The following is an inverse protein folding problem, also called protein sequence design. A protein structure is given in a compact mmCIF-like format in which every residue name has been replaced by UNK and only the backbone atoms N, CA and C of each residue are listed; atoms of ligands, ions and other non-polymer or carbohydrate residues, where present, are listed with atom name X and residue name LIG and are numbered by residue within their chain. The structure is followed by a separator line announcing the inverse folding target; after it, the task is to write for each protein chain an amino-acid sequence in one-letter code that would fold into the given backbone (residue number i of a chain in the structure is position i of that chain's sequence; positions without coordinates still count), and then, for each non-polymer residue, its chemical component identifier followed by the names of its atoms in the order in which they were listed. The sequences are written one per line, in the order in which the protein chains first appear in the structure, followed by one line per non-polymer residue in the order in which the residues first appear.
data_IF_493899956530
#
_entry.id   IF_493899956530
#
_cell.length_a   1.000
_cell.length_b   1.000
_cell.length_c   1.000
_cell.angle_alpha   90.00
_cell.angle_beta   90.00
_cell.angle_gamma   90.00
#
_symmetry.space_group_name_H-M   'P 1'
#
loop_
_entity.id
_entity.type
_entity.pdbx_description
1 polymer ?
#
# COMPACT_ATOMS: atom_id res chain seq x y z
N UNK A 1 -1.72 24.24 -10.85
CA UNK A 1 -1.01 22.95 -11.06
C UNK A 1 -2.09 21.85 -10.50
N UNK A 2 -1.62 20.66 -11.24
CA UNK A 2 -2.74 19.50 -10.41
C UNK A 2 -1.45 18.60 -10.16
N UNK A 3 -1.84 17.76 -9.51
CA UNK A 3 -1.33 16.34 -9.01
C UNK A 3 -1.59 15.28 -9.96
N UNK A 4 -0.48 14.71 -10.20
CA UNK A 4 -0.04 13.69 -10.85
C UNK A 4 -0.41 12.14 -10.20
N UNK A 5 -1.21 10.85 -10.08
CA UNK A 5 -0.90 9.69 -9.08
C UNK A 5 0.06 8.86 -9.91
N UNK A 6 0.41 8.11 -9.14
CA UNK A 6 0.81 7.00 -9.15
C UNK A 6 0.55 5.66 -8.81
N UNK A 7 -0.11 4.70 -9.64
CA UNK A 7 -0.98 3.50 -8.69
C UNK A 7 -1.11 1.80 -9.62
N UNK A 8 -0.90 0.93 -8.88
CA UNK A 8 -0.67 -0.26 -9.08
C UNK A 8 -2.31 -0.71 -9.92
N UNK A 9 -2.34 -2.04 -10.78
CA UNK A 9 -3.41 -1.66 -11.51
C UNK A 9 -4.08 -2.83 -11.37
N UNK A 10 -2.97 -4.01 -10.67
CA UNK A 10 -3.08 -5.50 -10.46
C UNK A 10 -3.07 -5.75 -8.72
N UNK A 11 -2.85 -6.58 -8.17
CA UNK A 11 -3.33 -7.22 -6.76
C UNK A 11 -1.59 -6.75 -5.65
N UNK A 12 -1.06 -5.85 -6.75
CA UNK A 12 0.49 -5.20 -5.83
C UNK A 12 1.80 -5.73 -6.59
N UNK A 13 2.59 -5.05 -6.18
CA UNK A 13 3.97 -6.00 -6.46
C UNK A 13 4.92 -5.41 -7.74
N UNK A 14 3.53 -4.70 -8.34
CA UNK A 14 3.77 -4.31 -9.90
C UNK A 14 4.77 -3.23 -10.29
N UNK A 15 5.85 -2.76 -9.00
CA UNK A 15 7.03 -2.24 -9.27
C UNK A 15 7.00 -0.93 -8.89
N UNK A 16 6.39 -0.64 -8.43
CA UNK A 16 5.59 1.14 -8.36
C UNK A 16 7.15 2.04 -7.76
N UNK A 17 7.37 1.21 -7.33
CA UNK A 17 8.70 2.31 -6.56
C UNK A 17 9.56 2.73 -7.46
N UNK A 18 9.69 1.38 -8.25
CA UNK A 18 10.96 1.87 -9.38
C UNK A 18 10.56 2.91 -10.47
N UNK A 19 9.16 3.16 -10.68
CA UNK A 19 8.82 4.01 -11.55
C UNK A 19 8.58 5.26 -11.21
N UNK A 20 8.20 5.27 -9.40
CA UNK A 20 8.13 6.44 -9.01
C UNK A 20 9.67 7.30 -8.75
N UNK A 21 10.54 6.53 -8.49
CA UNK A 21 12.04 6.80 -8.39
C UNK A 21 12.74 7.36 -10.02
N UNK A 22 11.97 6.91 -11.06
CA UNK A 22 12.15 7.37 -12.44
C UNK A 22 11.47 8.85 -12.79
N UNK A 23 10.77 8.75 -12.34
CA UNK A 23 9.87 9.94 -12.22
C UNK A 23 10.12 10.89 -11.48
N UNK A 24 10.33 10.62 -10.85
CA UNK A 24 10.77 11.63 -8.98
C UNK A 24 11.66 13.01 -9.59
N UNK A 25 12.84 12.77 -10.14
CA UNK A 25 13.23 14.37 -11.16
C UNK A 25 12.60 15.39 -11.64
N UNK A 26 11.40 14.87 -12.56
CA UNK A 26 10.35 15.42 -12.78
C UNK A 26 9.50 16.41 -11.76
N UNK A 27 9.15 16.24 -10.88
CA UNK A 27 8.52 16.59 -9.25
C UNK A 27 9.46 17.09 -7.80
N UNK A 28 8.59 18.64 -7.93
CA UNK A 28 9.24 18.71 -6.41
C UNK A 28 8.33 17.92 -4.89
N UNK A 29 7.54 17.38 -5.19
CA UNK A 29 7.08 16.42 -3.84
C UNK A 29 6.85 15.47 -4.44
N UNK A 30 6.90 14.11 -3.51
CA UNK A 30 6.48 12.66 -3.57
C UNK A 30 5.65 12.40 -2.52
N UNK A 31 4.53 12.32 -2.77
CA UNK A 31 3.28 12.31 -1.15
C UNK A 31 2.64 10.59 -1.53
N UNK A 32 3.17 9.70 -0.15
CA UNK A 32 2.52 8.34 -0.08
C UNK A 32 0.48 8.87 0.31
N UNK A 33 -0.07 8.62 -0.33
CA UNK A 33 -1.61 8.91 0.27
C UNK A 33 -2.57 8.19 1.13
N UNK A 34 -2.08 7.16 1.05
CA UNK A 34 -2.75 5.54 1.59
C UNK A 34 -1.50 3.96 2.04
N UNK A 35 -1.98 3.11 2.62
CA UNK A 35 -1.52 2.22 3.12
C UNK A 35 -0.73 2.44 4.36
N UNK A 36 0.14 1.87 4.90
CA UNK A 36 0.85 1.54 5.86
C UNK A 36 2.42 0.82 5.66
N UNK A 37 2.83 0.39 6.88
CA UNK A 37 3.83 -0.82 6.73
C UNK A 37 3.89 -2.36 5.90
N UNK A 38 2.65 -2.07 5.26
CA UNK A 38 2.34 -3.75 4.91
C UNK A 38 2.45 -3.35 3.11
N UNK A 39 3.19 -1.99 2.75
CA UNK A 39 3.98 -1.49 1.65
C UNK A 39 5.00 -2.30 1.31
N UNK A 40 5.78 -2.28 0.33
CA UNK A 40 7.56 -2.98 0.43
C UNK A 40 7.64 -2.10 -0.95
N UNK A 41 7.96 -0.97 -1.69
CA UNK A 41 8.64 -0.54 -2.34
C UNK A 41 9.84 -0.46 -2.55
N UNK A 42 10.69 -1.47 -3.49
CA UNK A 42 11.87 -2.00 -3.34
C UNK A 42 12.69 -1.07 -4.33
N UNK A 43 13.43 -0.52 -3.91
CA UNK A 43 14.71 0.81 -4.58
C UNK A 43 16.26 0.50 -4.82
N UNK A 44 16.77 -0.06 -5.93
CA UNK A 44 18.25 0.03 -6.14
C UNK A 44 18.78 1.66 -5.99
N UNK A 45 19.70 1.83 -4.74
CA UNK A 45 20.37 2.80 -4.73
C UNK A 45 21.67 2.98 -4.50
N UNK A 46 22.85 3.23 -5.15
CA UNK A 46 24.19 3.36 -4.89
C UNK A 46 24.36 1.57 -4.66
N UNK A 47 24.00 0.40 -5.63
CA UNK A 47 24.53 -0.42 -5.70
C UNK A 47 23.85 -1.45 -4.57
N UNK A 48 23.20 -0.52 -3.43
CA UNK A 48 22.32 -1.14 -2.27
C UNK A 48 20.46 -1.27 -2.50
N UNK A 49 20.37 -2.07 -2.07
CA UNK A 49 18.88 -2.19 -2.10
C UNK A 49 17.77 -2.04 -0.75
N UNK A 50 16.89 -1.16 -1.23
CA UNK A 50 16.20 -0.62 -0.23
C UNK A 50 14.77 -0.84 -0.30
N UNK A 51 13.89 -1.20 0.96
CA UNK A 51 12.78 -1.71 0.78
C UNK A 51 12.16 -0.37 2.11
N UNK A 52 11.27 0.23 1.10
CA UNK A 52 10.67 1.45 1.54
C UNK A 52 8.99 0.61 2.37
N UNK A 53 8.39 1.24 3.34
CA UNK A 53 7.18 0.81 3.65
C UNK A 53 6.05 2.20 3.76
N UNK A 54 6.86 3.07 4.32
CA UNK A 54 6.22 4.38 5.21
C UNK A 54 6.63 5.14 4.04
N UNK A 55 8.13 5.59 4.36
CA UNK A 55 8.46 7.01 3.60
C UNK A 55 8.08 6.65 1.93
N UNK A 56 7.90 7.67 1.17
CA UNK A 56 7.80 8.28 0.04
C UNK A 56 8.92 7.17 -0.56
N UNK A 57 9.00 7.25 -2.11
CA UNK A 57 10.26 6.63 -2.81
C UNK A 57 11.06 7.65 -3.24
N UNK A 58 10.98 8.90 -3.31
CA UNK A 58 11.75 10.47 -3.43
C UNK A 58 12.28 10.41 -2.67
N UNK A 59 12.63 9.73 -1.74
CA UNK A 59 13.44 10.40 -0.31
C UNK A 59 14.66 10.74 -0.59
N UNK A 60 15.34 9.42 -2.02
CA UNK A 60 16.78 9.22 -2.19
C UNK A 60 17.29 10.39 -3.05
N UNK A 61 16.36 11.34 -3.63
CA UNK A 61 16.32 12.71 -4.63
C UNK A 61 16.74 14.26 -3.72
N UNK A 62 17.86 14.28 -3.77
CA UNK A 62 18.22 15.31 -2.26
C UNK A 62 16.93 16.68 -2.25
N UNK A 63 17.08 17.06 -3.26
CA UNK A 63 16.09 18.70 -4.18
C UNK A 63 14.91 18.19 -3.57
N UNK A 64 14.10 16.75 -3.28
CA UNK A 64 12.33 16.32 -3.37
C UNK A 64 12.29 16.33 -1.91
N UNK A 65 10.96 17.22 -1.89
CA UNK A 65 9.74 17.17 -0.45
C UNK A 65 9.15 15.54 -0.47
N UNK A 66 9.22 15.02 0.70
CA UNK A 66 8.51 13.58 0.76
C UNK A 66 7.43 13.92 1.74
N UNK A 67 6.28 13.31 1.35
CA UNK A 67 4.96 13.69 2.18
C UNK A 67 4.40 12.14 2.59
N UNK A 68 4.30 12.02 4.14
CA UNK A 68 3.31 11.01 4.33
C UNK A 68 2.08 11.50 5.02
N UNK A 69 1.03 11.14 3.88
CA UNK A 69 0.07 11.65 3.75
C UNK A 69 -0.95 11.29 4.59
N UNK A 70 -2.30 12.11 4.61
CA UNK A 70 -3.39 11.75 6.16
C UNK A 70 -4.21 10.46 5.99
N UNK A 71 -3.96 10.06 4.81
CA UNK A 71 -4.62 8.69 4.83
C UNK A 71 -4.08 7.65 5.13
N UNK A 72 -2.68 7.82 5.01
CA UNK A 72 -1.56 6.89 5.83
C UNK A 72 -1.65 6.27 7.02
N UNK A 73 -1.46 4.77 7.15
CA UNK A 73 -1.68 4.62 8.82
C UNK A 73 -0.17 4.41 9.25
N UNK A 74 0.46 4.90 10.15
CA UNK A 74 2.05 4.75 10.45
C UNK A 74 2.38 4.29 11.62
N UNK A 75 3.61 3.36 11.77
CA UNK A 75 4.03 2.48 12.89
C UNK A 75 5.11 3.30 12.93
N UNK A 76 5.32 3.98 14.46
CA UNK A 76 6.33 4.61 14.95
C UNK A 76 7.62 3.59 15.03
N UNK A 77 7.44 2.42 15.01
CA UNK A 77 8.49 1.31 15.37
C UNK A 77 9.27 1.33 14.18
N UNK A 78 8.18 1.14 12.83
CA UNK A 78 8.48 0.67 11.54
C UNK A 78 9.26 1.85 10.90
N UNK A 79 8.44 3.11 10.97
CA UNK A 79 9.41 4.14 10.36
C UNK A 79 10.36 4.77 11.52
N UNK A 80 10.93 4.50 12.44
CA UNK A 80 11.85 4.47 13.40
C UNK A 80 13.52 3.51 12.15
N UNK A 81 13.22 2.34 12.33
CA UNK A 81 13.74 1.69 11.93
C UNK A 81 14.19 1.54 10.21
N UNK A 82 12.99 2.04 9.61
CA UNK A 82 13.18 2.86 7.96
C UNK A 82 13.75 3.81 8.07
N UNK A 83 13.55 4.50 8.96
CA UNK A 83 14.77 5.92 8.66
C UNK A 83 16.28 5.78 8.95
N UNK A 84 16.06 4.78 10.13
CA UNK A 84 17.55 4.04 10.29
C UNK A 84 18.24 3.54 9.16
N UNK A 85 17.42 2.74 8.27
CA UNK A 85 18.29 1.64 7.80
C UNK A 85 18.36 2.73 5.84
N UNK A 86 17.81 4.00 6.23
CA UNK A 86 18.11 4.61 4.56
C UNK A 86 19.90 4.93 4.48
N UNK A 87 20.80 5.10 5.75
CA UNK A 87 22.21 4.99 5.25
C UNK A 87 21.99 6.35 5.23
N UNK A 88 21.55 7.68 5.30
CA UNK A 88 21.60 9.14 5.02
C UNK A 88 21.27 9.72 6.07
N UNK A 89 22.10 10.82 5.97
CA UNK A 89 22.11 11.93 6.67
C UNK A 89 20.81 12.43 7.61
N UNK A 90 20.70 12.08 8.93
CA UNK A 90 19.35 12.20 9.74
C UNK A 90 19.07 13.48 9.66
N UNK A 91 19.82 14.53 9.51
CA UNK A 91 19.55 16.36 9.57
C UNK A 91 18.56 16.30 7.85
N UNK A 92 19.48 16.16 6.84
CA UNK A 92 18.85 16.13 5.61
C UNK A 92 17.45 15.26 5.24
N UNK A 93 17.65 13.90 5.87
CA UNK A 93 15.98 13.29 6.12
C UNK A 93 14.61 14.43 6.71
N UNK A 94 15.07 14.81 8.15
CA UNK A 94 14.21 15.42 8.88
C UNK A 94 13.77 16.25 8.17
N UNK A 95 14.21 17.59 7.25
CA UNK A 95 14.41 18.36 6.21
C UNK A 95 13.76 18.52 5.34
N UNK A 96 13.52 16.90 4.70
CA UNK A 96 12.78 16.65 3.32
C UNK A 96 11.58 15.21 3.43
N UNK A 97 11.17 14.82 4.48
CA UNK A 97 10.64 14.07 5.57
C UNK A 97 9.55 14.89 5.93
N UNK A 98 8.43 15.45 5.71
CA UNK A 98 7.29 15.63 6.43
C UNK A 98 6.20 14.55 6.52
N UNK A 99 5.60 14.37 7.28
CA UNK A 99 4.50 13.66 7.97
C UNK A 99 3.01 14.86 8.42
N UNK A 100 1.63 14.02 8.22
CA UNK A 100 0.95 14.78 7.61
C UNK A 100 0.41 14.58 9.51
N UNK A 101 0.23 16.09 10.29
CA UNK A 101 -0.99 15.63 11.19
C UNK A 101 -1.73 14.42 11.49
N UNK A 102 -2.99 14.49 10.21
CA UNK A 102 -4.46 13.91 10.45
C UNK A 102 -3.83 12.13 9.80
N UNK A 103 -2.47 11.82 9.89
CA UNK A 103 -2.38 10.83 9.39
C UNK A 103 -2.10 9.82 10.91
N UNK A 104 -2.51 8.44 10.63
CA UNK A 104 -3.55 7.81 12.08
C UNK A 104 -2.59 6.95 12.29
N UNK A 105 -2.29 6.49 13.69
CA UNK A 105 -1.10 5.89 13.91
C UNK A 105 -1.31 4.29 14.70
N UNK A 106 -0.60 3.81 14.34
CA UNK A 106 -0.56 1.83 14.53
C UNK A 106 -0.31 1.72 16.12
N UNK A 107 -0.97 1.39 16.98
CA UNK A 107 -0.62 1.17 17.98
C UNK A 107 -0.31 -0.47 17.99
N UNK A 108 0.45 -0.77 19.65
CA UNK A 108 0.90 -1.84 19.52
C UNK A 108 -0.13 -3.09 19.65
N UNK A 109 -1.43 -2.75 20.01
CA UNK A 109 -2.88 -3.41 20.17
C UNK A 109 -3.20 -3.70 18.97
N UNK A 110 -3.20 -2.61 17.94
CA UNK A 110 -3.74 -2.93 16.91
C UNK A 110 -3.17 -4.36 15.70
N UNK A 111 -1.68 -4.86 16.18
CA UNK A 111 -0.51 -5.89 15.84
C UNK A 111 -1.83 -7.05 16.49
N UNK A 112 -1.75 -6.95 17.73
CA UNK A 112 -2.55 -7.94 18.23
C UNK A 112 -3.86 -8.18 17.96
N UNK A 113 -4.64 -6.56 18.08
CA UNK A 113 -5.52 -7.37 17.22
C UNK A 113 -5.79 -8.24 15.67
N UNK A 114 -4.95 -7.44 15.28
CA UNK A 114 -4.40 -8.01 13.76
C UNK A 114 -4.36 -9.66 13.77
N UNK A 115 -3.57 -9.94 14.55
CA UNK A 115 -3.00 -11.20 14.68
C UNK A 115 -4.21 -11.85 15.57
N UNK A 116 -5.35 -11.76 16.24
CA UNK A 116 -6.15 -12.49 17.07
C UNK A 116 -7.26 -12.85 15.88
N UNK A 117 -7.53 -11.66 14.92
CA UNK A 117 -8.55 -11.99 14.21
C UNK A 117 -8.25 -12.61 12.90
N UNK A 118 -6.86 -12.95 12.59
CA UNK A 118 -6.64 -13.50 11.65
C UNK A 118 -6.21 -14.60 12.03
N UNK A 119 -5.81 -15.37 13.59
CA UNK A 119 -6.17 -16.41 13.78
C UNK A 119 -7.50 -17.11 14.14
N UNK A 120 -8.42 -16.17 14.55
CA UNK A 120 -10.04 -17.04 14.47
C UNK A 120 -10.68 -17.21 13.31
N UNK A 121 -10.07 -17.24 12.40
CA UNK A 121 -10.37 -16.94 10.52
C UNK A 121 -10.27 -18.96 10.10
N UNK A 122 -9.25 -19.42 11.41
CA UNK A 122 -9.07 -20.83 10.41
C UNK A 122 -8.66 -21.01 9.19
N UNK A 123 -9.54 -21.72 8.47
CA UNK A 123 -9.14 -21.74 7.04
C UNK A 123 -9.32 -20.72 6.50
N UNK A 124 -9.74 -19.56 6.61
CA UNK A 124 -10.81 -18.53 5.76
C UNK A 124 -9.95 -17.78 5.90
N UNK A 125 -9.12 -17.12 6.29
CA UNK A 125 -7.65 -16.39 6.86
C UNK A 125 -7.36 -15.71 5.39
N UNK A 126 -7.31 -14.64 5.48
CA UNK A 126 -6.98 -13.35 4.59
C UNK A 126 -5.63 -13.55 3.88
N UNK A 127 -4.66 -13.86 5.32
CA UNK A 127 -3.67 -13.67 4.71
C UNK A 127 -2.92 -12.37 4.98
N UNK A 128 -3.41 -11.63 6.44
CA UNK A 128 -3.03 -10.41 6.72
C UNK A 128 -1.51 -10.68 6.80
N UNK A 129 -0.60 -8.98 7.02
CA UNK A 129 0.55 -9.14 7.18
C UNK A 129 1.36 -9.30 8.61
N UNK A 130 -0.42 -8.95 10.01
CA UNK A 130 0.07 -8.99 10.80
C UNK A 130 0.49 -7.82 11.52
N UNK A 131 0.72 -6.83 10.45
CA UNK A 131 0.55 -5.30 11.05
C UNK A 131 0.16 -4.20 11.43
N UNK A 132 -1.11 -4.94 11.66
CA UNK A 132 -2.33 -3.86 12.80
C UNK A 132 -2.90 -2.82 12.06
N UNK A 133 -2.49 -3.31 9.97
CA UNK A 133 -3.40 -2.22 8.93
C UNK A 133 -4.75 -2.12 9.47
N UNK A 134 -5.41 -3.33 9.04
CA UNK A 134 -7.08 -3.54 9.41
C UNK A 134 -7.66 -2.47 10.47
N UNK A 135 -6.61 -3.35 11.67
CA UNK A 135 -7.35 -2.46 13.08
C UNK A 135 -7.18 -1.44 13.17
N UNK A 136 -6.03 -0.62 12.59
CA UNK A 136 -5.89 0.92 12.92
C UNK A 136 -6.87 2.03 11.55
N UNK A 137 -7.22 0.96 10.71
CA UNK A 137 -8.04 1.38 9.67
C UNK A 137 -9.79 1.70 9.89
N UNK A 138 -9.70 0.42 11.04
CA UNK A 138 -11.13 0.28 11.85
C UNK A 138 -11.33 1.09 12.75
N UNK A 139 -10.60 1.53 13.19
CA UNK A 139 -10.42 2.63 14.55
C UNK A 139 -10.77 4.02 14.01
N UNK A 140 -9.73 4.20 12.61
CA UNK A 140 -10.18 5.52 11.85
C UNK A 140 -11.73 5.54 11.16
N UNK A 141 -12.21 4.66 10.68
CA UNK A 141 -13.67 4.68 10.61
C UNK A 141 -14.81 4.74 11.54
N UNK A 142 -14.57 4.25 12.68
CA UNK A 142 -14.55 4.28 13.67
C UNK A 142 -14.77 5.46 14.92
N UNK A 143 -13.65 6.80 14.18
CA UNK A 143 -13.60 7.73 14.67
C UNK A 143 -12.87 7.60 15.94
N UNK A 144 -12.30 6.67 16.78
CA UNK A 144 -11.78 6.12 17.58
C UNK A 144 -9.69 5.87 17.50
N UNK A 145 -9.15 6.58 16.01
CA UNK A 145 -8.09 6.38 15.98
C UNK A 145 -7.21 7.57 16.20
N UNK A 146 -6.05 7.16 16.80
CA UNK A 146 -5.28 8.25 17.35
C UNK A 146 -4.36 8.75 15.96
N UNK A 147 -3.95 10.08 15.75
CA UNK A 147 -3.23 10.97 14.96
C UNK A 147 -1.86 11.53 15.19
N UNK A 148 -1.23 11.77 14.49
CA UNK A 148 0.22 12.07 14.48
C UNK A 148 0.35 13.57 15.40
N UNK A 149 -1.16 14.56 14.92
CA UNK A 149 -1.22 15.79 16.10
C UNK A 149 -1.44 15.54 16.97
N UNK A 150 -1.92 14.00 17.79
CA UNK A 150 -2.61 14.02 18.73
C UNK A 150 -0.99 14.03 20.13
N UNK A 151 0.31 13.74 19.20
CA UNK A 151 1.24 13.28 19.99
C UNK A 151 1.84 14.48 20.58
N UNK A 152 1.59 15.81 20.23
CA UNK A 152 1.84 17.17 20.72
C UNK A 152 1.06 17.35 21.88
N UNK A 153 -0.43 16.72 21.70
CA UNK A 153 -1.29 17.04 23.54
C UNK A 153 -0.80 17.10 24.61
N UNK A 154 -1.05 17.78 25.62
CA UNK A 154 -0.92 17.37 27.03
C UNK A 154 -1.88 15.88 27.28
N UNK A 155 -2.89 15.55 26.63
CA UNK A 155 -3.67 14.37 27.25
C UNK A 155 -3.47 13.07 26.22
N UNK A 156 -2.27 13.09 25.90
CA UNK A 156 -1.51 11.89 24.54
C UNK A 156 -1.93 10.63 25.64
N UNK A 157 -0.94 10.57 26.27
CA UNK A 157 -0.65 9.30 27.24
C UNK A 157 -2.09 8.81 27.99
N UNK A 158 -3.34 9.94 28.13
CA UNK A 158 -4.44 9.28 28.74
C UNK A 158 -5.31 8.86 27.44
N UNK A 159 -5.01 9.62 26.39
CA UNK A 159 -5.83 9.01 25.22
C UNK A 159 -5.34 7.60 24.64
N UNK A 160 -4.50 7.65 24.76
CA UNK A 160 -3.19 6.03 24.31
C UNK A 160 -4.36 4.75 25.02
N UNK A 161 -4.05 5.31 26.43
CA UNK A 161 -4.38 4.56 27.91
C UNK A 161 -5.74 4.04 27.53
N UNK A 162 -7.00 5.23 27.44
CA UNK A 162 -8.19 5.23 27.02
C UNK A 162 -8.35 3.74 25.40
N UNK A 163 -7.59 4.27 24.58
CA UNK A 163 -7.66 3.06 23.72
C UNK A 163 -7.14 2.00 23.77
N UNK A 164 -6.24 1.77 24.42
CA UNK A 164 -5.65 0.59 24.54
C UNK A 164 -6.64 -0.14 25.63
N UNK A 165 -7.27 0.28 26.58
CA UNK A 165 -8.26 -0.36 27.27
C UNK A 165 -9.39 -1.11 26.59
N UNK A 166 -10.08 -0.17 25.18
CA UNK A 166 -10.77 -0.46 24.52
C UNK A 166 -10.62 -2.09 23.64
N UNK A 167 -8.96 -1.77 23.21
CA UNK A 167 -8.62 -2.94 22.54
C UNK A 167 -8.19 -4.24 23.27
N UNK A 168 -8.02 -3.66 24.66
CA UNK A 168 -7.91 -5.37 25.48
C UNK A 168 -9.56 -5.76 25.99
N UNK A 169 -10.37 -4.99 25.91
CA UNK A 169 -11.59 -5.70 26.35
C UNK A 169 -11.90 -6.26 24.44
N UNK A 170 -11.73 -6.37 23.47
CA UNK A 170 -11.97 -6.95 22.31
C UNK A 170 -10.64 -8.12 22.81
N UNK A 171 -9.93 -7.86 22.77
CA UNK A 171 -9.12 -9.45 23.05
C UNK A 171 -8.93 -10.35 23.30
N UNK A 172 -9.78 -9.85 25.28
CA UNK A 172 -10.63 -10.68 26.07
C UNK A 172 -11.55 -11.62 25.36
N UNK A 173 -12.15 -11.79 24.47
CA UNK A 173 -12.93 -12.03 23.64
C UNK A 173 -12.36 -12.93 22.63
N UNK A 174 -10.76 -13.44 22.52
CA UNK A 174 -9.98 -13.89 21.68
C UNK A 174 -9.84 -15.09 22.74
N UNK A 175 -9.36 -14.83 23.89
CA UNK A 175 -8.27 -15.74 24.72
C UNK A 175 -6.95 -15.40 24.37
N UNK A 176 -6.89 -14.47 24.15
CA UNK A 176 -5.38 -13.72 23.84
C UNK A 176 -4.50 -13.42 25.02
N UNK A 177 -3.48 -14.04 25.34
CA UNK A 177 -2.51 -13.59 26.93
C UNK A 177 -1.26 -12.66 26.05
N UNK A 178 -1.07 -11.32 26.05
CA UNK A 178 -0.10 -10.54 24.88
C UNK A 178 1.42 -9.90 25.88
N UNK A 179 2.30 -10.18 25.92
CA UNK A 179 3.22 -9.02 26.76
C UNK A 179 2.94 -7.58 25.50
N UNK A 180 2.13 -7.17 26.36
CA UNK A 180 1.71 -5.74 25.91
C UNK A 180 3.00 -4.88 25.97
N UNK A 181 3.39 -4.95 27.53
CA UNK A 181 4.19 -3.67 28.01
C UNK A 181 5.75 -4.04 27.45
N UNK A 182 6.52 -4.65 26.88
CA UNK A 182 7.39 -4.35 25.86
C UNK A 182 7.46 -4.10 24.68
N UNK A 183 6.26 -4.09 24.48
CA UNK A 183 6.07 -3.77 22.44
C UNK A 183 5.43 -2.26 22.89
N UNK A 184 5.07 -1.84 24.40
CA UNK A 184 4.42 -0.28 24.37
C UNK A 184 5.95 0.45 24.89
N UNK A 185 6.78 -0.23 25.62
CA UNK A 185 7.98 0.24 25.47
C UNK A 185 8.62 1.12 24.11
N UNK A 186 8.75 0.17 23.66
CA UNK A 186 9.53 -0.01 22.40
C UNK A 186 8.71 0.92 21.43
N UNK A 187 7.49 1.28 21.63
CA UNK A 187 6.50 2.10 20.90
C UNK A 187 6.76 3.45 21.41
N UNK A 188 6.98 4.20 22.79
CA UNK A 188 6.79 5.32 23.02
C UNK A 188 8.34 5.52 22.73
N UNK A 189 9.31 4.70 22.66
CA UNK A 189 10.49 5.52 22.57
C UNK A 189 11.03 5.77 21.20
N UNK A 190 10.32 5.25 19.96
CA UNK A 190 9.75 5.31 18.59
C UNK A 190 8.54 6.74 18.62
N UNK A 191 7.97 6.63 18.88
CA UNK A 191 6.80 8.36 19.33
C UNK A 191 8.03 9.11 19.87
N UNK A 192 8.90 9.34 20.22
CA UNK A 192 9.99 10.31 21.08
C UNK A 192 10.47 10.35 19.57
N UNK A 193 11.06 9.25 18.90
CA UNK A 193 11.65 9.20 17.53
C UNK A 193 10.75 10.21 16.68
N UNK A 194 9.54 9.96 15.95
CA UNK A 194 8.65 10.49 15.29
C UNK A 194 8.74 11.93 15.76
N UNK A 195 8.42 12.41 16.93
CA UNK A 195 8.31 13.79 17.40
C UNK A 195 9.59 14.74 17.04
N UNK A 196 10.60 13.86 16.47
CA UNK A 196 11.65 14.96 15.48
C UNK A 196 11.56 15.31 14.49
N UNK A 197 10.72 14.69 13.64
CA UNK A 197 10.18 15.14 12.42
C UNK A 197 8.94 16.50 12.23
N UNK A 198 9.13 16.72 11.14
CA UNK A 198 8.57 18.06 10.78
C UNK A 198 7.12 17.55 10.63
N UNK A 199 6.05 17.71 11.19
CA UNK A 199 4.77 17.35 10.96
C UNK A 199 3.78 18.92 10.25
N UNK A 200 3.14 18.65 9.37
CA UNK A 200 2.72 19.36 8.75
C UNK A 200 0.64 18.82 8.71
N UNK A 201 0.06 19.95 8.43
CA UNK A 201 -1.01 20.15 7.49
C UNK A 201 -1.12 19.81 6.08
N UNK A 202 -0.80 18.63 5.54
CA UNK A 202 -0.21 18.45 4.57
C UNK A 202 -1.46 18.50 3.60
N UNK A 203 -2.63 18.68 3.48
CA UNK A 203 -3.94 19.36 2.64
C UNK A 203 -3.14 20.65 2.28
N UNK A 204 -3.40 21.39 3.61
CA UNK A 204 -2.57 22.95 2.84
C UNK A 204 -1.26 23.22 2.10
N UNK A 205 -0.27 22.47 2.99
CA UNK A 205 1.15 22.10 1.97
C UNK A 205 1.10 22.01 0.88
N UNK A 206 0.35 20.70 0.71
CA UNK A 206 0.35 20.59 -1.13
C UNK A 206 -0.47 21.72 -1.77
N UNK A 207 -1.40 22.00 -1.11
CA UNK A 207 -2.61 22.80 -2.25
C UNK A 207 -1.48 24.50 -2.52
N UNK A 208 -1.07 24.92 -1.25
CA UNK A 208 -0.01 26.32 -1.54
C UNK A 208 1.20 25.58 -2.80
N UNK A 209 1.77 24.48 -2.51
CA UNK A 209 2.81 23.85 -3.69
C UNK A 209 2.19 23.89 -4.98
N UNK A 210 0.88 23.20 -4.55
CA UNK A 210 0.39 23.27 -6.27
C UNK A 210 0.15 24.97 -6.96
N UNK A 211 -0.62 26.11 -5.91
CA UNK A 211 -1.02 27.19 -6.46
C UNK A 211 1.07 28.04 -6.57
N UNK A 212 1.98 27.29 -5.82
CA UNK A 212 2.70 28.15 -6.41
C UNK A 212 3.94 27.36 -7.55
N UNK A 213 2.77 26.51 -8.63
CA UNK A 213 3.46 26.03 -10.02
C UNK A 213 4.64 24.82 -9.19
N UNK A 214 4.42 24.03 -8.18
CA UNK A 214 4.97 22.87 -7.66
C UNK A 214 4.80 21.86 -8.16
N UNK A 215 5.00 20.76 -8.97
CA UNK A 215 4.50 19.36 -9.27
C UNK A 215 4.17 18.53 -7.92
N UNK A 216 3.52 17.44 -8.25
CA UNK A 216 3.13 16.84 -6.81
C UNK A 216 2.81 15.48 -7.82
N UNK A 217 3.77 14.43 -7.33
CA UNK A 217 3.25 13.11 -7.72
C UNK A 217 2.45 12.40 -6.15
N UNK A 218 1.97 12.01 -6.25
CA UNK A 218 0.62 11.13 -5.35
C UNK A 218 1.18 9.30 -5.67
N UNK A 219 1.96 9.42 -4.59
CA UNK A 219 2.77 7.70 -4.85
C UNK A 219 1.80 7.11 -4.15
N UNK A 220 0.96 5.39 -5.01
CA UNK A 220 0.25 4.88 -4.29
C UNK A 220 0.59 3.50 -3.62
N UNK A 221 0.37 2.68 -2.90
CA UNK A 221 0.66 1.40 -2.41
C UNK A 221 -0.47 0.41 -3.00
N UNK A 222 -0.27 -0.89 -2.54
CA UNK A 222 -0.78 -1.99 -3.21
C UNK A 222 -0.92 -1.56 -4.38
N UNK A 223 -2.43 -2.07 -4.95
CA UNK A 223 -2.85 -2.20 -6.68
C UNK A 223 -4.83 -2.14 -6.02
N UNK A 224 -4.98 -1.73 -7.33
CA UNK A 224 -6.53 -1.23 -7.58
C UNK A 224 -7.82 -2.75 -7.39
N UNK A 225 -6.85 -4.31 -7.74
CA UNK A 225 -7.83 -5.53 -7.07
C UNK A 225 -7.68 -5.19 -6.26
N UNK A 226 -6.82 -4.72 -4.72
CA UNK A 226 -6.38 -4.79 -3.38
C UNK A 226 -7.52 -3.60 -2.57
N UNK A 227 -7.93 -3.22 -3.72
CA UNK A 227 -9.06 -1.56 -2.76
C UNK A 227 -10.00 -2.21 -2.26
N UNK A 228 -10.73 -1.71 -1.12
CA UNK A 228 -11.38 -2.02 -0.04
C UNK A 228 -12.81 -2.01 -0.93
N UNK A 229 -12.94 -1.04 -1.69
CA UNK A 229 -14.27 -0.79 -2.38
C UNK A 229 -14.72 -1.55 -3.66
N UNK A 230 -13.22 -1.64 -4.36
CA UNK A 230 -13.41 -1.99 -5.71
C UNK A 230 -12.37 -3.00 -6.09
N UNK A 231 -11.62 -3.70 -4.84
CA UNK A 231 -10.58 -4.59 -5.39
C UNK A 231 -11.78 -6.46 -4.91
N UNK A 232 -11.03 -7.11 -5.20
CA UNK A 232 -11.60 -8.73 -4.92
C UNK A 232 -11.92 -8.78 -3.32
N UNK A 233 -13.02 -8.40 -2.53
CA UNK A 233 -13.46 -8.30 -1.24
C UNK A 233 -13.79 -9.23 -0.89
N UNK A 234 -14.09 -10.51 -0.28
CA UNK A 234 -12.95 -9.61 1.35
C UNK A 234 -11.43 -9.26 1.78
N UNK A 235 -10.61 -10.25 0.23
CA UNK A 235 -9.47 -10.11 0.32
C UNK A 235 -8.47 -9.02 -0.66
N UNK A 236 -8.99 -7.79 0.55
CA UNK A 236 -8.30 -6.85 0.19
C UNK A 236 -7.59 -5.94 1.09
N UNK A 237 -6.78 -5.14 0.75
CA UNK A 237 -6.24 -3.98 1.99
C UNK A 237 -7.52 -3.38 2.51
N UNK A 238 -7.19 -2.60 3.64
CA UNK A 238 -8.21 -1.55 4.29
C UNK A 238 -8.09 -0.32 3.62
N UNK A 239 -7.80 -0.07 2.74
CA UNK A 239 -7.49 1.47 2.12
C UNK A 239 -7.70 1.59 0.64
N UNK A 240 -8.11 2.78 0.02
CA UNK A 240 -8.74 2.71 -1.03
C UNK A 240 -7.48 2.82 -1.75
N UNK A 241 -6.88 2.16 -2.89
CA UNK A 241 -5.93 2.22 -3.60
C UNK A 241 -6.09 2.70 -4.72
N UNK A 242 -7.21 2.53 -5.21
CA UNK A 242 -7.57 3.32 -6.43
C UNK A 242 -7.30 4.78 -6.51
N UNK A 243 -7.08 5.67 -7.70
CA UNK A 243 -6.97 7.32 -7.49
C UNK A 243 -7.80 8.27 -6.97
N UNK A 244 -8.76 7.76 -6.49
CA UNK A 244 -9.78 7.96 -5.46
C UNK A 244 -9.34 8.73 -4.46
N UNK A 245 -8.37 7.41 -3.73
CA UNK A 245 -7.70 7.56 -2.36
C UNK A 245 -6.92 8.52 -2.42
N UNK A 246 -6.57 9.26 -3.41
CA UNK A 246 -5.42 10.36 -3.36
C UNK A 246 -6.13 11.60 -2.89
N UNK A 247 -7.38 11.79 -3.53
CA UNK A 247 -8.05 12.98 -3.05
C UNK A 247 -8.09 12.95 -1.59
N UNK A 248 -8.93 11.77 -0.68
CA UNK A 248 -9.39 11.59 0.80
C UNK A 248 -7.96 11.35 1.88
N UNK A 249 -6.91 10.99 1.14
CA UNK A 249 -5.37 11.05 1.50
C UNK A 249 -4.43 11.84 1.80
N UNK A 250 -4.89 12.85 0.75
CA UNK A 250 -3.76 14.00 1.10
C UNK A 250 -4.65 15.69 0.87
N UNK A 251 -6.10 15.37 0.93
CA UNK A 251 -6.52 16.12 1.35
C UNK A 251 -7.10 17.20 -0.05
N UNK A 252 -7.13 16.70 -1.55
CA UNK A 252 -7.05 17.34 -2.79
C UNK A 252 -8.37 17.28 -3.64
N UNK A 253 -8.61 18.12 -4.06
CA UNK A 253 -10.34 18.56 -4.59
C UNK A 253 -9.91 17.76 -6.20
N UNK A 254 -11.10 16.81 -6.43
CA UNK A 254 -10.99 15.75 -7.82
C UNK A 254 -10.83 16.77 -8.97
N UNK A 255 -11.22 17.68 -8.87
CA UNK A 255 -10.82 18.42 -9.67
C UNK A 255 -9.22 19.24 -10.16
N UNK A 256 -8.25 18.93 -9.45
CA UNK A 256 -7.32 19.04 -8.85
C UNK A 256 -6.29 17.98 -9.27
N UNK A 257 -6.73 16.73 -10.15
CA UNK A 257 -6.07 15.65 -10.86
C UNK A 257 -5.74 15.85 -11.97
N UNK A 258 -4.47 15.04 -12.05
CA UNK A 258 -3.61 15.42 -13.48
C UNK A 258 -3.07 14.04 -13.98
N UNK A 259 -3.05 13.87 -14.56
CA UNK A 259 -2.30 12.28 -14.93
C UNK A 259 -2.14 10.96 -14.14
N UNK A 260 -2.62 10.69 -14.57
CA UNK A 260 -2.70 8.86 -13.60
C UNK A 260 -2.05 7.83 -14.37
N UNK A 261 -0.80 7.62 -13.53
CA UNK A 261 0.32 6.65 -14.50
C UNK A 261 -0.38 4.98 -13.83
N UNK A 262 -0.82 4.44 -14.40
CA UNK A 262 -0.72 2.29 -14.05
C UNK A 262 -0.14 2.16 -14.46
N UNK A 263 0.32 1.35 -13.09
CA UNK A 263 1.66 0.36 -13.69
C UNK A 263 0.65 -1.00 -13.08
N UNK A 264 1.31 -1.72 -14.06
CA UNK A 264 1.15 -3.80 -14.57
C UNK A 264 2.43 -4.01 -14.85
N UNK A 265 2.20 -5.47 -14.53
CA UNK A 265 3.54 -6.12 -15.25
C UNK A 265 2.62 -7.26 -16.36
N UNK A 266 3.10 -7.67 -17.35
CA UNK A 266 2.95 -8.13 -18.24
C UNK A 266 2.27 -9.63 -17.99
N UNK A 267 1.99 -10.10 -16.48
CA UNK A 267 2.03 -11.19 -16.09
C UNK A 267 1.23 -10.72 -14.96
N UNK A 268 0.03 -11.77 -13.71
CA UNK A 268 -0.61 -11.74 -13.00
C UNK A 268 0.15 -12.27 -11.83
N UNK A 269 0.44 -11.24 -10.38
CA UNK A 269 1.06 -12.33 -9.55
C UNK A 269 0.05 -11.96 -7.91
N UNK A 270 -0.06 -12.53 -7.50
CA UNK A 270 -0.97 -12.61 -6.00
C UNK A 270 -0.19 -12.95 -4.92
N UNK A 271 -0.19 -11.81 -3.90
CA UNK A 271 0.13 -12.86 -2.72
C UNK A 271 -1.06 -12.54 -1.68
N UNK A 272 -0.76 -14.02 -0.49
CA UNK A 272 -2.33 -14.11 0.34
C UNK A 272 -3.31 -15.23 -0.75
N UNK A 273 -4.61 -14.71 0.20
CA UNK A 273 -5.80 -15.63 -0.09
C UNK A 273 -6.50 -15.53 -1.37
N UNK A 274 -7.03 -15.66 -1.54
CA UNK A 274 -8.28 -15.19 -2.57
C UNK A 274 -8.63 -15.59 -4.12
N UNK A 275 -9.40 -14.97 -4.68
CA UNK A 275 -9.35 -15.17 -6.22
C UNK A 275 -8.78 -14.85 -6.76
N UNK A 276 -7.48 -15.52 -7.87
CA UNK A 276 -6.74 -14.94 -9.14
C UNK A 276 -7.60 -16.01 -10.47
N UNK A 277 -7.77 -15.68 -10.89
CA UNK A 277 -8.53 -16.38 -12.23
C UNK A 277 -7.65 -16.82 -13.36
N UNK A 278 -6.27 -16.30 -13.46
CA UNK A 278 -5.73 -16.71 -14.57
C UNK A 278 -4.70 -17.25 -13.17
N UNK A 279 -4.47 -17.88 -12.22
CA UNK A 279 -3.30 -18.21 -11.57
C UNK A 279 -3.35 -19.52 -12.27
N UNK A 280 -1.64 -20.14 -12.46
CA UNK A 280 -0.96 -21.37 -13.16
C UNK A 280 -0.73 -22.06 -11.68
N UNK A 281 -0.66 -23.24 -11.64
CA UNK A 281 -0.21 -24.24 -10.39
C UNK A 281 0.54 -25.55 -11.59
N UNK A 282 1.24 -25.15 -12.57
CA UNK A 282 1.99 -25.96 -13.36
C UNK A 282 3.39 -25.05 -13.51
N UNK A 283 3.85 -25.93 -14.06
CA UNK A 283 5.55 -25.72 -14.86
C UNK A 283 5.52 -24.29 -15.13
N UNK A 284 4.59 -23.86 -15.91
CA UNK A 284 4.74 -22.19 -16.57
C UNK A 284 4.66 -21.15 -15.53
N UNK A 285 3.68 -21.62 -14.46
CA UNK A 285 3.60 -20.66 -13.48
C UNK A 285 5.05 -20.94 -12.12
N UNK A 286 5.84 -21.98 -12.08
CA UNK A 286 6.85 -22.00 -11.50
C UNK A 286 7.62 -21.11 -12.03
N UNK A 287 7.87 -21.41 -13.44
CA UNK A 287 9.00 -20.55 -14.44
C UNK A 287 8.79 -18.69 -14.25
N UNK A 288 7.43 -18.68 -14.16
CA UNK A 288 7.29 -17.42 -13.95
C UNK A 288 7.66 -16.79 -12.56
N UNK A 289 7.71 -17.63 -12.01
CA UNK A 289 8.18 -16.98 -10.16
C UNK A 289 9.41 -17.17 -10.22
N UNK A 290 10.30 -17.59 -10.72
CA UNK A 290 11.67 -18.37 -10.16
C UNK A 290 12.10 -17.31 -11.77
N UNK A 291 12.12 -16.92 -12.64
CA UNK A 291 12.51 -16.19 -14.24
C UNK A 291 12.32 -14.58 -13.24
N UNK A 292 10.90 -14.09 -12.75
CA UNK A 292 10.56 -13.00 -11.96
C UNK A 292 11.58 -12.85 -11.04
N UNK A 293 12.15 -13.49 -10.18
CA UNK A 293 12.12 -13.88 -8.66
C UNK A 293 10.55 -12.88 -7.72
N UNK A 294 9.83 -13.64 -7.81
CA UNK A 294 8.35 -13.44 -7.28
C UNK A 294 8.19 -13.98 -6.29
N UNK A 295 9.26 -13.31 -4.58
CA UNK A 295 9.24 -13.58 -3.66
C UNK A 295 8.93 -12.40 -3.17
N UNK A 296 8.22 -12.09 -2.04
CA UNK A 296 7.67 -11.16 -1.22
C UNK A 296 9.35 -10.43 -0.65
N UNK A 297 9.11 -8.99 -0.99
CA UNK A 297 10.52 -8.24 -0.42
C UNK A 297 10.79 -8.27 1.01
N UNK A 298 9.58 -8.57 2.06
CA UNK A 298 9.54 -8.47 3.25
C UNK A 298 9.76 -10.11 3.85
N UNK A 299 8.65 -10.85 3.72
CA UNK A 299 8.42 -12.08 3.59
C UNK A 299 9.01 -13.39 3.43
N UNK A 300 9.68 -13.37 1.70
CA UNK A 300 10.17 -14.05 1.55
C UNK A 300 8.91 -15.09 0.88
N UNK A 301 7.91 -15.09 1.26
CA UNK A 301 6.61 -15.78 0.58
C UNK A 301 6.66 -15.86 -1.07
N UNK A 302 6.41 -17.31 -1.52
CA UNK A 302 6.48 -16.89 -3.25
C UNK A 302 4.98 -16.55 -3.32
N UNK A 303 5.17 -15.59 -4.10
CA UNK A 303 3.91 -15.28 -5.20
C UNK A 303 3.44 -16.31 -6.02
N UNK A 304 2.20 -16.18 -6.27
CA UNK A 304 1.42 -16.46 -7.19
C UNK A 304 1.60 -16.10 -8.17
N UNK A 305 1.66 -17.09 -9.50
CA UNK A 305 1.32 -16.00 -11.03
C UNK A 305 0.55 -16.51 -11.72
N UNK A 306 0.15 -16.06 -12.73
CA UNK A 306 -0.80 -16.24 -13.69
C UNK A 306 -0.81 -15.38 -14.94
N UNK A 307 -1.10 -15.31 -16.25
CA UNK A 307 -1.20 -14.88 -17.22
C UNK A 307 -1.51 -13.46 -17.16
N UNK A 308 -1.67 -12.87 -17.97
CA UNK A 308 -2.29 -11.36 -17.67
C UNK A 308 -3.70 -11.56 -17.51
N UNK A 309 -4.44 -10.62 -17.13
CA UNK A 309 -5.84 -10.79 -17.39
C UNK A 309 -6.35 -9.33 -17.40
N UNK A 310 -6.73 -9.50 -18.85
CA UNK A 310 -6.96 -8.14 -19.56
C UNK A 310 -8.69 -7.56 -18.68
N UNK A 311 -9.71 -8.64 -18.93
CA UNK A 311 -10.56 -7.72 -18.03
C UNK A 311 -10.43 -7.39 -16.94
N UNK A 312 -9.77 -7.76 -15.99
CA UNK A 312 -9.20 -7.17 -14.54
C UNK A 312 -8.60 -6.01 -15.06
N UNK A 313 -7.29 -5.96 -15.63
CA UNK A 313 -6.95 -4.51 -16.78
C UNK A 313 -7.41 -3.54 -16.84
N UNK A 314 -8.39 -3.96 -18.00
CA UNK A 314 -9.56 -3.07 -18.28
C UNK A 314 -9.85 -2.06 -17.32
N UNK A 315 -10.73 -3.14 -16.17
CA UNK A 315 -11.10 -3.17 -14.85
C UNK A 315 -10.92 -1.60 -13.76
N UNK A 316 -9.65 -2.01 -13.54
CA UNK A 316 -8.56 -0.85 -13.24
C UNK A 316 -8.62 0.51 -13.96
N UNK A 317 -7.76 0.00 -15.45
CA UNK A 317 -7.94 1.46 -15.67
C UNK A 317 -9.43 2.64 -16.27
N UNK A 318 -10.31 1.47 -15.99
CA UNK A 318 -11.89 2.33 -16.18
C UNK A 318 -11.86 3.01 -14.43
N UNK A 319 -11.45 2.52 -13.44
CA UNK A 319 -12.19 3.16 -12.14
C UNK A 319 -11.08 3.98 -11.46
N UNK A 320 -9.69 4.24 -12.16
CA UNK A 320 -8.54 4.81 -12.11
C UNK A 320 -8.97 6.32 -12.57
N UNK A 321 -9.23 5.89 -14.03
CA UNK A 321 -9.53 7.04 -15.17
C UNK A 321 -7.72 6.70 -15.21
N UNK A 322 -6.70 6.09 -15.99
CA UNK A 322 -5.60 5.82 -16.30
C UNK A 322 -5.56 6.42 -17.32
N UNK A 323 -4.39 7.59 -17.63
CA UNK A 323 -3.99 8.26 -18.56
C UNK A 323 -3.09 7.65 -19.56
N UNK A 324 -1.97 7.17 -18.44
CA UNK A 324 -0.74 6.43 -19.47
C UNK A 324 -0.08 4.85 -18.12
N UNK A 325 -0.01 3.97 -19.38
CA UNK A 325 0.44 2.87 -18.99
C UNK A 325 1.77 2.49 -18.98
N UNK A 326 2.55 2.06 -17.96
CA UNK A 326 3.69 1.27 -17.56
C UNK A 326 3.89 -0.36 -17.30
N UNK A 327 4.08 -1.07 -18.53
CA UNK A 327 4.15 -2.25 -18.18
C UNK A 327 5.38 -2.69 -17.64
N UNK A 328 5.56 -3.63 -17.03
CA UNK A 328 6.86 -3.78 -16.11
C UNK A 328 7.19 -5.78 -16.45
N UNK A 329 8.18 -6.16 -16.04
CA UNK A 329 8.30 -7.36 -16.23
C UNK A 329 8.45 -8.07 -17.45
N UNK A 330 7.97 -7.67 -18.48
CA UNK A 330 8.08 -7.64 -19.91
C UNK A 330 9.20 -8.84 -20.46
N UNK A 331 10.43 -8.44 -19.87
CA UNK A 331 11.75 -9.32 -20.18
C UNK A 331 11.50 -11.01 -19.52
N UNK A 332 10.62 -11.08 -18.20
CA UNK A 332 10.34 -12.69 -17.79
C UNK A 332 9.67 -13.27 -18.64
N UNK A 333 9.07 -12.69 -19.80
CA UNK A 333 8.04 -13.51 -20.58
C UNK A 333 8.99 -13.93 -22.19
N UNK A 334 10.37 -13.27 -21.75
CA UNK A 334 11.30 -13.68 -23.31
C UNK A 334 11.65 -15.12 -23.44
N UNK A 335 11.31 -16.03 -22.04
CA UNK A 335 11.97 -17.41 -22.39
C UNK A 335 10.27 -18.42 -23.07
N UNK A 336 9.13 -17.96 -22.63
CA UNK A 336 7.92 -18.70 -22.93
C UNK A 336 8.12 -19.13 -24.40
N UNK A 337 7.73 -20.77 -24.77
CA UNK A 337 7.28 -21.20 -26.11
C UNK A 337 5.62 -19.92 -26.60
N UNK A 338 4.94 -20.29 -25.49
CA UNK A 338 4.03 -18.81 -25.88
C UNK A 338 3.75 -18.41 -24.86
N UNK A 339 3.04 -16.86 -25.41
CA UNK A 339 2.59 -16.18 -24.05
C UNK A 339 0.72 -16.04 -23.89
N UNK A 340 0.43 -16.25 -23.29
CA UNK A 340 -1.04 -16.58 -23.33
C UNK A 340 -1.77 -14.88 -22.47
N UNK A 341 -3.27 -14.17 -22.78
CA UNK A 341 -3.53 -13.30 -22.23
C UNK A 341 -4.69 -13.63 -22.13
N UNK A 342 -5.61 -13.67 -21.16
CA UNK A 342 -6.64 -14.04 -20.46
C UNK A 342 -7.70 -12.57 -21.20
N UNK A 343 -8.53 -12.97 -22.08
CA UNK A 343 -9.11 -11.87 -22.69
C UNK A 343 -10.47 -11.87 -22.79
N UNK A 344 -11.57 -12.89 -21.88
CA UNK A 344 -12.76 -12.86 -21.68
C UNK A 344 -13.00 -13.76 -20.81
N UNK A 345 -13.69 -14.18 -19.69
CA UNK A 345 -14.24 -14.99 -18.81
C UNK A 345 -15.87 -15.52 -19.45
N UNK A 346 -15.69 -16.65 -19.60
CA UNK A 346 -17.28 -17.52 -19.52
C UNK A 346 -18.06 -17.65 -17.48
N UNK A 347 -18.84 -17.10 -17.44
CA UNK A 347 -19.91 -16.96 -16.07
C UNK A 347 -21.27 -17.07 -16.87
N UNK A 348 -21.72 -18.23 -15.77
CA UNK A 348 -22.54 -18.86 -16.31
C UNK A 348 -23.37 -19.62 -17.54
N UNK A 349 -22.08 -19.92 -18.43
CA UNK A 349 -22.26 -20.01 -19.67
C UNK A 349 -22.43 -19.14 -20.66
N UNK A 350 -22.44 -18.27 -20.42
CA UNK A 350 -22.03 -16.78 -21.56
C UNK A 350 -20.42 -16.09 -21.31
N UNK A 351 -20.30 -15.59 -22.23
CA UNK A 351 -18.65 -14.73 -22.77
C UNK A 351 -18.84 -13.60 -22.00
N UNK A 352 -18.41 -12.87 -21.30
CA UNK A 352 -18.28 -11.97 -20.86
C UNK A 352 -16.88 -11.07 -20.94
N UNK A 353 -16.25 -10.00 -21.23
CA UNK A 353 -15.02 -9.12 -20.80
C UNK A 353 -15.32 -7.97 -19.59
N UNK A 354 -16.11 -7.98 -19.05
CA UNK A 354 -16.18 -7.35 -17.56
C UNK A 354 -15.79 -8.48 -16.42
N UNK A 355 -15.28 -7.85 -15.70
CA UNK A 355 -15.29 -8.69 -14.12
C UNK A 355 -16.08 -8.80 -13.32
N UNK A 356 -16.41 -10.07 -13.23
CA UNK A 356 -17.87 -10.46 -12.38
C UNK A 356 -17.74 -9.67 -11.08
N UNK A 357 -19.08 -9.86 -10.46
CA UNK A 357 -18.92 -9.25 -8.86
C UNK A 357 -17.95 -10.41 -8.45
N UNK A 358 -18.28 -11.48 -8.48
CA UNK A 358 -17.94 -12.67 -7.83
C UNK A 358 -17.07 -13.29 -8.75
N UNK A 359 -15.68 -13.54 -8.30
CA UNK A 359 -14.29 -13.76 -9.23
C UNK A 359 -14.58 -15.68 -8.96
N UNK A 360 -15.31 -16.82 -8.37
CA UNK A 360 -15.47 -17.64 -8.28
C UNK A 360 -16.62 -18.30 -9.08
N UNK A 361 -17.55 -17.55 -9.58
CA UNK A 361 -18.51 -17.31 -10.51
C UNK A 361 -18.17 -17.77 -12.13
N UNK A 362 -16.83 -17.46 -12.47
CA UNK A 362 -15.62 -17.88 -13.41
C UNK A 362 -15.80 -19.61 -13.52
N UNK A 363 -16.31 -19.73 -14.92
CA UNK A 363 -16.77 -21.72 -14.82
C UNK A 363 -15.10 -22.03 -15.67
N UNK A 364 -15.00 -20.80 -16.85
CA UNK A 364 -13.90 -20.76 -17.98
C UNK A 364 -13.21 -19.54 -18.20
N UNK A 365 -11.89 -19.72 -18.31
CA UNK A 365 -10.94 -18.74 -19.12
C UNK A 365 -11.03 -18.69 -20.80
N UNK A 366 -10.91 -17.51 -21.24
CA UNK A 366 -10.86 -17.24 -22.54
C UNK A 366 -9.32 -16.74 -23.02
N UNK A 367 -8.60 -17.40 -23.38
CA UNK A 367 -7.11 -17.25 -23.57
C UNK A 367 -7.09 -16.74 -25.75
N UNK A 368 -5.98 -15.96 -25.76
CA UNK A 368 -5.60 -15.47 -26.98
C UNK A 368 -4.48 -15.53 -26.93
#
# INVERSE_FOLDING_TARGET
MNIDILLGLQWGDEGKGKIVDVLTPDYDIVARFQGGPNAGHTIEFHGAKHVLHLIPSGIFHDDKINIIGNGMVVDPVVFRHEVESLGMDIGRVRERLLISLKAHLIMPTHKLLDAANEASLGEAKIGSTLRGIGPAYTDKASRKGMRVGDLSGKDFRELYRSRVNDHLRLLQGYGCANDLKSMEDEWFEAVEYLKQFRTVNADYHIDQALRAGKRVLAEGAQGTMLDIDFGTYPYVTSSNTVAAGACTGLGIAPGRTGEVFGIFKAYCTRVGSGPFPTELNDADGQKMRDQGNEYGATTGRPRRCGWLDLPALKYAIMVNGVTQLFMMKADVLSGFSEIKVCNSYTVNGKEQSELPYCLYDISELNYR
#
